data_IF_856072414072
#
_entry.id   IF_856072414072
#
_cell.length_a   1.000
_cell.length_b   1.000
_cell.length_c   1.000
_cell.angle_alpha   90.00
_cell.angle_beta   90.00
_cell.angle_gamma   90.00
#
_symmetry.space_group_name_H-M   'P 1'
#
loop_
_entity.id
_entity.type
_entity.pdbx_description
1 polymer ?
#
# COMPACT_ATOMS: atom_id res chain seq x y z
N UNK A 1 15.97 0.18 -15.94
CA UNK A 1 15.46 0.27 -14.64
C UNK A 1 14.54 0.78 -14.42
N UNK A 2 13.02 0.29 -13.19
CA UNK A 2 12.15 0.34 -13.25
C UNK A 2 11.68 1.97 -13.14
N UNK A 3 11.30 2.06 -14.24
CA UNK A 3 10.53 3.92 -14.23
C UNK A 3 10.16 4.80 -13.09
N UNK A 4 9.56 3.87 -12.01
CA UNK A 4 9.26 3.99 -10.75
C UNK A 4 10.19 4.71 -9.79
N UNK A 5 11.48 4.63 -10.01
CA UNK A 5 12.27 5.20 -9.45
C UNK A 5 12.97 6.61 -9.90
N UNK A 6 12.30 6.96 -10.70
CA UNK A 6 12.39 8.59 -11.41
C UNK A 6 11.65 9.19 -10.74
N UNK A 7 10.67 8.69 -9.66
CA UNK A 7 9.64 9.17 -8.59
C UNK A 7 10.27 9.72 -8.05
N UNK A 8 10.03 11.36 -7.84
CA UNK A 8 11.02 12.51 -6.62
C UNK A 8 10.47 13.28 -6.36
N UNK A 9 8.94 13.74 -6.32
CA UNK A 9 8.43 14.74 -6.01
C UNK A 9 7.09 13.99 -4.76
N UNK A 10 7.01 14.58 -3.48
CA UNK A 10 6.49 14.30 -2.64
C UNK A 10 5.07 14.49 -3.07
N UNK A 11 5.06 16.15 -3.57
CA UNK A 11 3.99 16.52 -3.90
C UNK A 11 2.75 15.91 -5.10
N UNK A 12 3.29 14.96 -6.05
CA UNK A 12 2.89 14.73 -6.83
C UNK A 12 2.64 13.40 -6.33
N UNK A 13 3.15 12.56 -5.12
CA UNK A 13 2.53 11.25 -4.44
C UNK A 13 1.50 12.06 -3.56
N UNK A 14 1.05 13.52 -2.84
CA UNK A 14 0.22 13.56 -2.00
C UNK A 14 -1.29 14.37 -2.67
N UNK A 15 -0.83 14.63 -4.17
CA UNK A 15 -1.67 15.23 -5.28
C UNK A 15 -2.26 13.76 -5.63
N UNK A 16 -1.57 12.53 -5.48
CA UNK A 16 -2.76 11.42 -6.34
C UNK A 16 -3.45 10.79 -4.52
N UNK A 17 -2.72 10.96 -3.02
CA UNK A 17 -3.35 10.71 -1.67
C UNK A 17 -4.73 11.73 -2.05
N UNK A 18 -4.32 13.00 -1.83
CA UNK A 18 -5.53 13.77 -1.91
C UNK A 18 -6.88 13.51 -3.54
N UNK A 19 -6.67 13.15 -3.69
CA UNK A 19 -7.33 13.02 -5.51
C UNK A 19 -7.78 11.37 -4.61
N UNK A 20 -6.91 10.22 -3.88
CA UNK A 20 -7.83 9.07 -3.80
C UNK A 20 -9.05 9.07 -2.59
N UNK A 21 -8.71 10.44 -1.55
CA UNK A 21 -9.09 10.32 -0.99
C UNK A 21 -10.59 11.26 -1.28
N UNK A 22 -10.80 11.95 -2.14
CA UNK A 22 -11.53 12.82 -2.73
C UNK A 22 -12.48 12.11 -3.27
N UNK A 23 -12.11 11.03 -4.07
CA UNK A 23 -13.08 10.27 -5.21
C UNK A 23 -13.36 9.15 -4.59
N UNK A 24 -12.85 8.51 -3.51
CA UNK A 24 -13.08 7.26 -2.97
C UNK A 24 -12.06 6.22 -3.56
N UNK A 25 -11.65 5.25 -2.36
CA UNK A 25 -11.13 3.95 -3.24
C UNK A 25 -11.68 3.59 -4.65
N UNK A 26 -12.60 3.14 -4.68
CA UNK A 26 -13.56 2.35 -5.78
C UNK A 26 -13.30 3.12 -6.68
N UNK A 27 -14.01 4.27 -6.74
CA UNK A 27 -13.55 5.12 -7.82
C UNK A 27 -12.52 5.71 -8.54
N UNK A 28 -11.48 5.69 -7.70
CA UNK A 28 -10.34 6.17 -8.12
C UNK A 28 -9.62 5.00 -8.72
N UNK A 29 -9.79 3.91 -8.15
CA UNK A 29 -9.45 2.30 -8.75
C UNK A 29 -9.80 2.15 -10.60
N UNK A 30 -10.98 2.19 -10.59
CA UNK A 30 -11.99 2.14 -11.61
C UNK A 30 -11.68 3.64 -12.61
N UNK A 31 -11.11 4.60 -12.23
CA UNK A 31 -10.69 5.76 -13.23
C UNK A 31 -9.47 5.73 -13.71
N UNK A 32 -8.20 5.10 -12.96
CA UNK A 32 -6.87 4.90 -13.32
C UNK A 32 -6.33 3.33 -13.50
N UNK A 33 -7.64 2.44 -13.51
CA UNK A 33 -7.54 0.96 -14.39
C UNK A 33 -6.62 0.28 -13.01
N UNK A 34 -6.77 0.31 -12.07
CA UNK A 34 -6.02 0.02 -10.96
C UNK A 34 -6.96 -1.15 -10.15
N UNK A 35 -6.30 -2.27 -9.86
CA UNK A 35 -6.82 -3.46 -8.54
C UNK A 35 -6.27 -2.73 -6.87
N UNK A 36 -7.04 -3.31 -6.38
CA UNK A 36 -6.34 -3.17 -4.78
C UNK A 36 -5.05 -3.83 -4.50
N UNK A 37 -4.85 -2.91 -3.41
CA UNK A 37 -3.18 -3.85 -2.97
C UNK A 37 -3.05 -5.13 -2.34
N UNK A 38 -2.69 -6.01 -2.30
CA UNK A 38 -2.67 -6.91 -2.11
C UNK A 38 -1.25 -6.99 -0.87
N UNK A 39 -0.29 -6.49 -0.88
CA UNK A 39 0.64 -6.35 0.60
C UNK A 39 1.13 -5.50 1.11
N UNK A 40 1.04 -4.11 0.30
CA UNK A 40 1.15 -3.05 1.15
C UNK A 40 0.16 -1.53 0.79
N UNK A 41 -0.10 -1.13 1.92
CA UNK A 41 -0.82 0.21 1.36
C UNK A 41 0.63 1.30 1.80
N UNK A 42 -0.30 2.99 1.39
CA UNK A 42 0.48 4.10 1.88
C UNK A 42 -0.63 4.77 2.79
N UNK A 43 -0.38 5.21 3.91
CA UNK A 43 -0.98 5.76 5.13
C UNK A 43 -0.49 7.26 4.72
N UNK A 44 -1.84 8.17 4.40
CA UNK A 44 -1.55 9.62 4.18
C UNK A 44 -1.93 10.36 5.38
N UNK A 45 -0.59 11.07 5.91
CA UNK A 45 -0.01 11.77 6.63
C UNK A 45 -0.93 12.92 7.16
N UNK A 46 -1.95 13.30 6.09
CA UNK A 46 -2.84 14.43 6.41
C UNK A 46 -3.95 13.78 7.26
N UNK A 47 -4.71 13.01 6.77
CA UNK A 47 -6.02 11.83 6.89
C UNK A 47 -5.64 10.74 7.76
N UNK A 48 -4.51 10.47 7.83
CA UNK A 48 -4.69 9.05 7.96
C UNK A 48 -4.99 7.36 7.60
N UNK A 49 -5.97 8.09 6.16
CA UNK A 49 -6.35 7.06 5.63
C UNK A 49 -5.52 6.25 4.54
N UNK A 50 -5.22 4.64 4.72
CA UNK A 50 -4.59 3.86 4.08
C UNK A 50 -5.02 4.18 2.35
N UNK A 51 -4.13 4.02 1.49
CA UNK A 51 -4.52 4.14 -0.11
C UNK A 51 -3.80 2.83 -0.31
N UNK A 52 -4.03 2.48 -1.48
CA UNK A 52 -3.83 1.64 -2.63
C UNK A 52 -2.15 1.74 -2.82
N UNK A 53 -0.87 1.60 -2.49
CA UNK A 53 -0.14 2.01 -2.94
C UNK A 53 0.82 1.70 -4.33
N UNK A 54 0.17 0.93 -5.05
CA UNK A 54 0.42 0.89 -6.23
C UNK A 54 -0.56 2.09 -7.19
N UNK A 55 -1.01 2.08 -6.99
CA UNK A 55 -2.30 3.02 -7.61
C UNK A 55 -1.87 4.40 -7.45
N UNK A 56 -1.59 4.85 -6.15
CA UNK A 56 -1.16 5.88 -5.42
C UNK A 56 0.53 6.17 -6.76
N UNK A 57 1.56 5.23 -6.37
CA UNK A 57 2.51 5.39 -6.86
C UNK A 57 2.49 6.09 -8.79
N UNK A 58 1.81 5.09 -9.47
CA UNK A 58 1.55 5.37 -10.68
C UNK A 58 0.88 6.77 -11.05
N UNK A 59 -0.14 7.20 -10.49
CA UNK A 59 -0.84 8.31 -10.49
C UNK A 59 0.21 9.20 -10.27
N UNK A 60 1.31 9.52 -9.23
CA UNK A 60 1.94 10.16 -8.86
C UNK A 60 2.71 10.35 -9.66
N UNK A 61 3.14 9.23 -10.27
CA UNK A 61 4.24 9.24 -11.71
C UNK A 61 3.80 10.12 -13.09
N UNK A 62 2.40 9.78 -13.03
CA UNK A 62 1.85 10.85 -14.25
C UNK A 62 1.91 12.12 -13.86
N UNK A 63 1.51 12.53 -12.55
CA UNK A 63 1.15 13.98 -12.06
C UNK A 63 2.50 14.44 -11.97
N UNK A 64 4.11 13.80 -11.73
CA UNK A 64 5.26 14.55 -11.96
C UNK A 64 5.90 14.51 -13.87
N UNK A 65 5.26 13.34 -14.08
CA UNK A 65 5.28 13.35 -15.77
C UNK A 65 4.12 12.91 -16.79
N UNK A 66 3.87 14.52 -16.48
CA UNK A 66 2.42 14.61 -17.64
C UNK A 66 2.68 14.17 -19.03
N UNK A 67 3.75 14.39 -19.56
CA UNK A 67 3.98 13.91 -20.86
C UNK A 67 4.42 12.23 -21.17
N UNK A 68 4.79 11.59 -20.26
CA UNK A 68 4.53 10.21 -19.72
C UNK A 68 3.61 9.92 -19.83
N UNK A 69 2.83 10.56 -18.89
CA UNK A 69 1.64 10.08 -18.15
C UNK A 69 1.72 9.17 -17.16
N UNK A 70 0.22 8.59 -16.56
CA UNK A 70 0.23 7.41 -15.57
C UNK A 70 1.29 6.11 -15.51
N UNK A 71 1.73 6.02 -14.75
CA UNK A 71 2.22 4.53 -14.97
C UNK A 71 0.96 3.02 -15.19
N UNK A 72 0.82 1.80 -15.32
CA UNK A 72 -0.66 1.41 -15.57
C UNK A 72 0.45 -0.07 -14.58
N UNK A 73 -0.57 -0.47 -14.00
CA UNK A 73 -0.61 -1.54 -13.09
C UNK A 73 0.70 -2.36 -13.99
N UNK A 74 0.60 -2.59 -15.42
CA UNK A 74 1.12 -3.45 -16.07
C UNK A 74 2.90 -3.05 -15.82
N UNK A 75 2.94 -2.03 -15.66
CA UNK A 75 4.37 -1.26 -15.96
C UNK A 75 5.26 -2.13 -14.57
N UNK A 76 4.39 -2.50 -13.51
CA UNK A 76 5.31 -2.91 -12.26
C UNK A 76 5.47 -4.27 -12.31
N UNK A 77 6.57 -4.58 -13.59
CA UNK A 77 6.58 -6.09 -13.62
C UNK A 77 7.56 -6.34 -12.38
N UNK A 78 8.16 -6.05 -11.64
CA UNK A 78 8.64 -6.39 -11.06
C UNK A 78 8.01 -6.36 -8.94
N UNK A 79 6.46 -5.87 -9.11
CA UNK A 79 5.27 -5.96 -8.41
C UNK A 79 5.78 -5.11 -7.02
N UNK A 80 5.27 -5.00 -5.96
CA UNK A 80 5.07 -3.87 -4.94
C UNK A 80 6.45 -3.50 -4.29
N UNK A 81 7.00 -4.77 -4.34
CA UNK A 81 8.62 -4.54 -3.61
C UNK A 81 9.64 -2.95 -4.36
N UNK A 82 9.09 -2.62 -5.05
CA UNK A 82 9.71 -1.45 -6.24
C UNK A 82 8.99 0.09 -5.48
N UNK A 83 7.72 -0.28 -4.89
CA UNK A 83 6.42 0.78 -4.36
C UNK A 83 7.14 1.31 -2.78
N UNK A 84 7.66 0.16 -2.28
CA UNK A 84 7.48 0.44 -0.92
C UNK A 84 9.15 1.58 -0.96
N UNK A 85 10.05 1.11 -1.44
CA UNK A 85 11.23 1.92 -1.41
C UNK A 85 11.20 3.01 -1.81
N UNK A 86 10.62 3.24 -2.98
CA UNK A 86 9.86 4.66 -3.43
C UNK A 86 9.17 5.73 -2.97
N UNK A 87 7.96 5.17 -2.30
CA UNK A 87 7.00 6.06 -1.39
C UNK A 87 7.61 6.52 0.11
N UNK A 88 8.61 4.96 0.32
CA UNK A 88 9.21 5.64 1.78
C UNK A 88 10.50 6.73 1.70
N UNK A 89 11.28 6.82 0.60
CA UNK A 89 12.40 7.73 0.42
C UNK A 89 11.51 8.70 0.48
N UNK A 90 10.56 9.09 -0.38
CA UNK A 90 9.46 10.49 -0.33
C UNK A 90 9.20 11.14 1.27
N UNK A 91 9.28 10.25 2.57
CA UNK A 91 8.73 10.47 3.41
C UNK A 91 7.25 9.95 3.66
N UNK A 92 6.67 9.23 2.92
CA UNK A 92 5.17 8.38 3.11
C UNK A 92 5.54 6.94 3.78
N UNK A 93 4.54 7.33 4.96
CA UNK A 93 4.43 5.88 5.77
C UNK A 93 3.84 4.60 5.05
N UNK A 94 4.15 3.28 4.81
CA UNK A 94 4.05 2.14 4.50
C UNK A 94 3.27 1.13 5.22
N UNK A 95 2.12 0.19 5.28
CA UNK A 95 2.07 -0.27 6.06
C UNK A 95 1.49 -1.63 5.24
N UNK A 96 1.69 -2.77 5.98
CA UNK A 96 1.78 -4.12 5.18
C UNK A 96 0.45 -4.49 5.55
N UNK A 97 -0.13 -5.34 4.47
CA UNK A 97 -1.77 -6.34 4.90
C UNK A 97 -1.39 -6.98 5.24
N UNK A 98 -1.91 -7.45 6.34
CA UNK A 98 -1.98 -8.77 7.49
C UNK A 98 -1.04 -8.79 8.28
N UNK A 99 -0.29 -7.57 9.06
CA UNK A 99 0.90 -7.57 9.57
C UNK A 99 0.27 -6.74 10.62
N UNK A 100 -1.18 -6.69 11.17
CA UNK A 100 -1.74 -5.71 11.99
C UNK A 100 -1.66 -6.70 13.17
N UNK A 101 -0.87 -7.93 13.41
CA UNK A 101 -1.16 -8.23 14.40
C UNK A 101 0.07 -7.75 15.76
N UNK A 102 -0.20 -7.52 16.84
CA UNK A 102 0.76 -7.49 17.47
C UNK A 102 1.55 -8.56 18.00
N UNK A 103 2.79 -8.56 18.30
CA UNK A 103 3.61 -9.92 19.02
C UNK A 103 2.98 -10.37 19.81
N UNK A 104 2.56 -9.46 20.71
CA UNK A 104 1.42 -9.70 21.96
C UNK A 104 0.20 -10.43 21.58
N UNK A 105 -0.92 -10.35 20.56
CA UNK A 105 -2.16 -11.00 20.17
C UNK A 105 -1.76 -12.36 19.34
N UNK A 106 -0.75 -12.45 18.78
CA UNK A 106 -0.46 -13.69 18.23
C UNK A 106 -0.04 -14.33 19.27
N UNK A 107 0.75 -14.77 20.03
CA UNK A 107 1.28 -14.97 21.53
C UNK A 107 0.31 -15.48 22.21
N UNK A 108 -0.74 -14.77 22.68
CA UNK A 108 -1.65 -15.05 23.18
C UNK A 108 -2.92 -16.00 22.68
N UNK A 109 -3.13 -15.44 21.20
CA UNK A 109 -3.77 -16.87 20.20
C UNK A 109 -2.88 -18.13 20.50
N UNK A 110 -1.80 -18.12 20.48
CA UNK A 110 -0.92 -19.42 20.24
C UNK A 110 -1.34 -19.96 21.75
N UNK A 111 -1.10 -19.35 22.73
CA UNK A 111 -1.39 -20.12 23.84
C UNK A 111 -2.31 -20.49 24.26
N UNK A 112 -3.97 -19.78 23.70
CA UNK A 112 -4.73 -20.42 23.56
C UNK A 112 -5.56 -21.60 23.36
N UNK A 113 -4.85 -21.55 21.74
CA UNK A 113 -4.63 -22.55 20.96
C UNK A 113 -3.92 -24.03 21.63
N UNK A 114 -3.00 -23.88 21.89
CA UNK A 114 -2.24 -24.90 22.81
C UNK A 114 -3.09 -25.37 23.71
N UNK A 115 -3.63 -24.55 25.15
CA UNK A 115 -4.35 -25.01 25.82
C UNK A 115 -5.63 -25.79 25.71
N UNK A 116 -6.31 -25.34 24.00
CA UNK A 116 -7.58 -26.25 23.82
C UNK A 116 -7.28 -27.50 23.42
N UNK A 117 -5.90 -27.14 22.41
CA UNK A 117 -4.99 -28.86 22.84
C UNK A 117 -5.00 -29.77 23.15
N UNK A 118 -4.13 -29.18 24.35
CA UNK A 118 -4.03 -29.76 25.33
C UNK A 118 -5.17 -30.30 26.27
N UNK A 119 -6.38 -29.49 26.54
CA UNK A 119 -8.02 -30.20 26.92
C UNK A 119 -8.28 -30.93 26.06
N UNK A 120 -8.08 -30.71 24.79
CA UNK A 120 -8.70 -32.30 23.72
C UNK A 120 -7.91 -33.62 23.83
N UNK A 121 -6.26 -33.52 24.53
CA UNK A 121 -5.85 -34.40 24.29
C UNK A 121 -5.82 -35.08 25.64
N UNK A 122 -6.54 -34.44 26.81
CA UNK A 122 -6.73 -35.01 28.10
C UNK A 122 -8.21 -35.77 28.35
N UNK A 123 -8.90 -35.41 27.08
CA UNK A 123 -10.48 -36.15 27.51
C UNK A 123 -10.47 -37.46 26.54
#
# INVERSE_FOLDING_TARGET
MSQLSQLRSPAAVQAAIDEFVQLGRTKFLARHGYGKSRDFLVRDPKTGTDCDSKAIAGVAFGKQFPEQGPLTADSFSGGETTVVPALTRLGFRIIRIGEDWSEEEVLATVEDYFDMLRAEAAG
#
